data_IF_605672189455
#
_entry.id   IF_605672189455
#
_cell.length_a   1.000
_cell.length_b   1.000
_cell.length_c   1.000
_cell.angle_alpha   90.00
_cell.angle_beta   90.00
_cell.angle_gamma   90.00
#
_symmetry.space_group_name_H-M   'P 1'
#
loop_
_entity.id
_entity.type
_entity.pdbx_description
1 polymer ?
#
# COMPACT_ATOMS: atom_id res chain seq x y z
N UNK A 1 15.40 1.74 -10.63
CA UNK A 1 15.92 2.15 -8.94
C UNK A 1 17.35 2.14 -8.28
N UNK A 2 18.24 2.45 -7.78
CA UNK A 2 19.43 2.64 -7.35
C UNK A 2 18.93 2.53 -5.48
N UNK A 3 18.99 1.35 -4.77
CA UNK A 3 19.56 1.20 -3.32
C UNK A 3 20.71 1.86 -2.84
N UNK A 4 20.43 3.11 -2.83
CA UNK A 4 21.14 4.62 -1.95
C UNK A 4 21.03 4.21 -0.83
N UNK A 5 22.57 4.60 -0.31
CA UNK A 5 22.45 4.81 1.34
C UNK A 5 21.29 5.29 2.24
N UNK A 6 20.79 6.66 1.16
CA UNK A 6 19.87 7.24 2.09
C UNK A 6 18.26 6.11 1.69
N UNK A 7 17.89 5.40 1.01
CA UNK A 7 17.08 4.68 0.60
C UNK A 7 17.26 3.52 1.66
N UNK A 8 18.60 2.75 2.21
CA UNK A 8 18.62 1.62 3.04
C UNK A 8 18.09 2.44 4.37
N UNK A 9 18.80 3.36 5.06
CA UNK A 9 18.54 3.86 6.08
C UNK A 9 16.76 3.98 6.11
N UNK A 10 16.44 4.65 5.43
CA UNK A 10 15.14 5.18 5.33
C UNK A 10 13.85 4.12 5.31
N UNK A 11 14.44 2.76 4.59
CA UNK A 11 13.70 1.54 4.09
C UNK A 11 14.29 0.53 5.77
N UNK A 12 15.05 0.55 6.31
CA UNK A 12 15.67 -0.14 7.32
C UNK A 12 14.59 -0.59 8.32
N UNK A 13 13.57 -0.38 9.13
CA UNK A 13 13.10 -0.27 10.08
C UNK A 13 11.70 -1.49 9.00
N UNK A 14 11.59 -1.45 7.85
CA UNK A 14 10.41 -2.05 7.41
C UNK A 14 11.11 -3.55 6.44
N UNK A 15 12.24 -3.54 6.94
CA UNK A 15 13.47 -4.85 6.18
C UNK A 15 13.28 -5.75 7.58
N UNK A 16 13.61 -4.99 8.85
CA UNK A 16 13.61 -5.36 10.30
C UNK A 16 12.42 -6.16 10.53
N UNK A 17 11.15 -6.12 9.59
CA UNK A 17 10.12 -6.67 10.32
C UNK A 17 10.41 -7.94 9.01
N UNK A 18 10.47 -8.13 8.00
CA UNK A 18 10.47 -9.35 6.74
C UNK A 18 11.85 -10.05 6.77
N UNK A 19 12.88 -9.18 7.09
CA UNK A 19 14.12 -9.93 6.90
C UNK A 19 14.61 -11.56 6.83
N UNK A 20 13.50 -12.24 7.29
CA UNK A 20 13.54 -13.92 8.02
C UNK A 20 12.82 -14.27 6.64
N UNK A 21 12.09 -14.12 6.00
CA UNK A 21 11.42 -14.41 4.18
C UNK A 21 12.10 -13.87 3.66
N UNK A 22 12.47 -12.47 3.37
CA UNK A 22 13.31 -11.56 1.88
C UNK A 22 14.84 -11.60 2.27
N UNK A 23 15.41 -12.41 1.19
CA UNK A 23 17.14 -11.98 1.70
C UNK A 23 17.28 -10.60 1.00
N UNK A 24 18.56 -10.04 1.33
CA UNK A 24 19.44 -8.71 1.41
C UNK A 24 18.76 -8.38 -0.08
N UNK A 25 19.60 -9.58 -1.25
CA UNK A 25 19.70 -9.06 -2.43
C UNK A 25 18.81 -8.71 -3.70
N UNK A 26 17.11 -9.03 -2.87
CA UNK A 26 15.67 -9.32 -3.26
C UNK A 26 15.38 -7.94 -2.76
N UNK A 27 15.51 -7.33 -1.40
CA UNK A 27 15.02 -5.95 -0.56
C UNK A 27 15.99 -4.93 -1.47
N UNK A 28 16.85 -5.01 -1.66
CA UNK A 28 17.46 -3.88 -2.73
C UNK A 28 16.95 -4.07 -3.74
N UNK A 29 16.23 -4.77 -4.70
CA UNK A 29 15.61 -4.26 -5.59
C UNK A 29 13.79 -3.53 -5.25
N UNK A 30 13.69 -4.02 -4.22
CA UNK A 30 12.13 -3.68 -3.66
C UNK A 30 12.25 -2.36 -3.20
N UNK A 31 13.69 -2.11 -2.08
CA UNK A 31 13.27 -1.19 -1.48
C UNK A 31 13.46 -0.05 -1.85
N UNK A 32 14.01 0.99 -3.08
CA UNK A 32 13.86 1.86 -3.63
C UNK A 32 12.33 2.27 -3.91
N UNK A 33 11.39 1.35 -4.63
CA UNK A 33 10.41 1.38 -5.20
C UNK A 33 9.12 1.96 -4.03
N UNK A 34 9.96 1.23 -2.64
CA UNK A 34 9.01 1.34 -1.47
C UNK A 34 9.42 2.68 -0.56
N UNK A 35 10.65 3.22 -0.82
CA UNK A 35 10.74 4.87 -0.40
C UNK A 35 9.97 5.80 -1.53
N UNK A 36 10.13 5.76 -2.64
CA UNK A 36 9.37 6.19 -3.38
C UNK A 36 7.85 6.17 -3.08
N UNK A 37 7.29 5.28 -3.11
CA UNK A 37 5.97 5.31 -3.05
C UNK A 37 5.41 5.88 -1.86
N UNK A 38 6.35 5.54 -0.44
CA UNK A 38 5.79 6.24 0.51
C UNK A 38 6.38 7.94 0.31
N UNK A 39 7.38 7.98 -0.21
CA UNK A 39 6.97 9.72 -0.68
C UNK A 39 5.95 10.34 -1.21
N UNK A 40 5.65 9.51 -2.14
CA UNK A 40 4.18 9.60 -2.64
C UNK A 40 2.80 9.42 -2.46
N UNK A 41 3.01 9.11 -1.39
CA UNK A 41 1.77 8.75 -0.76
C UNK A 41 1.51 9.95 0.03
N UNK A 42 2.98 11.08 0.72
CA UNK A 42 2.58 11.66 2.16
C UNK A 42 2.42 13.14 0.97
N UNK A 43 3.21 13.54 -0.35
CA UNK A 43 2.76 14.13 -1.69
C UNK A 43 1.87 14.50 -2.12
N UNK A 44 0.84 13.05 -2.16
CA UNK A 44 -0.39 13.35 -2.75
C UNK A 44 -1.50 13.05 -1.64
N UNK A 45 -1.51 12.70 -0.51
CA UNK A 45 -2.62 12.55 0.26
C UNK A 45 -3.22 10.72 -0.05
N UNK A 46 -2.17 10.31 -0.43
CA UNK A 46 -2.68 8.71 -0.80
C UNK A 46 -2.85 7.79 0.30
N UNK A 47 -3.56 6.97 0.75
CA UNK A 47 -3.48 5.79 1.25
C UNK A 47 -3.55 4.74 0.57
N UNK A 48 -2.55 3.11 1.13
CA UNK A 48 -2.60 2.10 0.27
C UNK A 48 -3.02 1.00 1.52
N UNK A 49 -4.40 0.36 0.59
CA UNK A 49 -5.28 -0.35 1.24
C UNK A 49 -4.77 -1.76 0.53
N UNK A 50 -4.53 -2.46 1.66
CA UNK A 50 -3.70 -4.10 1.37
C UNK A 50 -4.21 -5.55 1.36
N UNK A 51 -4.62 -6.29 0.56
CA UNK A 51 -5.77 -7.58 1.20
C UNK A 51 -4.21 -8.22 2.11
N UNK A 52 -5.12 -8.90 3.07
CA UNK A 52 -4.11 -9.93 3.96
C UNK A 52 -3.37 -11.05 2.91
N UNK A 53 -3.44 -11.10 1.50
CA UNK A 53 -2.84 -12.12 1.04
C UNK A 53 -1.73 -11.07 0.26
N UNK A 54 -1.78 -10.20 -0.05
CA UNK A 54 -0.19 -9.45 -0.48
C UNK A 54 1.11 -9.58 -0.07
N UNK A 55 1.99 -9.57 -0.89
CA UNK A 55 3.31 -10.30 -0.38
C UNK A 55 3.92 -9.47 0.32
N UNK A 56 5.34 -9.90 1.01
CA UNK A 56 5.53 -9.10 2.53
C UNK A 56 5.79 -7.71 2.08
N UNK A 57 6.79 -7.41 1.43
CA UNK A 57 7.17 -5.98 1.04
C UNK A 57 6.00 -5.21 0.58
N UNK A 58 4.87 -5.43 0.28
CA UNK A 58 3.47 -4.63 0.13
C UNK A 58 2.71 -4.68 1.20
N UNK A 59 2.88 -5.76 1.99
CA UNK A 59 1.93 -5.58 3.63
C UNK A 59 2.93 -4.86 4.32
N UNK A 60 4.16 -4.95 4.40
CA UNK A 60 4.76 -3.99 5.61
C UNK A 60 5.40 -2.82 5.13
N UNK A 61 5.79 -3.41 3.82
CA UNK A 61 6.40 -1.63 3.19
C UNK A 61 5.36 -0.60 2.48
N UNK A 62 4.24 -0.68 2.34
CA UNK A 62 3.53 0.43 1.57
C UNK A 62 2.03 0.40 2.37
N UNK A 63 1.78 -0.89 2.58
CA UNK A 63 0.21 -0.90 3.14
C UNK A 63 -0.34 0.08 4.43
N UNK A 64 -0.82 1.25 4.37
CA UNK A 64 -1.18 1.81 5.71
C UNK A 64 -2.11 1.04 6.51
N UNK A 65 -3.53 0.18 5.62
CA UNK A 65 -4.57 -0.73 6.65
C UNK A 65 -4.14 -1.84 5.87
N UNK A 66 -4.00 -3.24 6.41
CA UNK A 66 -3.97 -4.02 5.67
C UNK A 66 -5.49 -5.67 6.46
N UNK A 67 -6.12 -5.64 5.15
CA UNK A 67 -7.27 -6.52 6.09
C UNK A 67 -8.09 -7.24 5.05
N UNK A 68 -9.16 -7.93 5.46
CA UNK A 68 -9.72 -8.56 4.60
C UNK A 68 -10.89 -7.63 3.82
N UNK A 69 -11.45 -8.03 2.76
CA UNK A 69 -11.99 -7.68 1.85
C UNK A 69 -13.29 -6.05 2.75
N UNK A 70 -13.76 -6.81 3.18
CA UNK A 70 -15.07 -5.93 3.73
C UNK A 70 -14.47 -4.75 4.57
N UNK A 71 -13.59 -4.63 5.73
CA UNK A 71 -12.46 -4.17 6.40
C UNK A 71 -12.25 -3.33 5.83
N UNK A 72 -11.60 -3.47 4.36
CA UNK A 72 -10.89 -2.54 3.15
C UNK A 72 -11.97 -1.81 3.00
N UNK A 73 -12.65 -1.91 2.89
CA UNK A 73 -14.09 -1.37 2.08
C UNK A 73 -14.69 -0.39 3.02
N UNK A 74 -14.44 -0.75 4.26
CA UNK A 74 -15.16 0.10 5.52
C UNK A 74 -14.04 1.31 5.39
N UNK A 75 -12.89 0.67 5.54
CA UNK A 75 -11.87 1.71 5.58
C UNK A 75 -11.49 3.10 4.40
N UNK A 76 -11.96 1.90 3.35
CA UNK A 76 -12.17 3.19 1.84
C UNK A 76 -12.80 4.26 2.23
N UNK A 77 -13.95 3.92 2.59
CA UNK A 77 -15.28 5.00 3.13
C UNK A 77 -14.90 5.88 4.23
N UNK A 78 -14.16 5.75 4.76
CA UNK A 78 -13.99 6.46 6.03
C UNK A 78 -12.40 7.32 6.06
N UNK A 79 -11.80 7.15 4.79
CA UNK A 79 -10.91 7.64 4.70
C UNK A 79 -10.76 9.10 4.13
N UNK A 80 -9.99 10.39 4.56
CA UNK A 80 -10.28 11.67 4.60
C UNK A 80 -9.09 11.64 3.16
N UNK A 81 -8.00 10.82 2.63
CA UNK A 81 -6.87 10.96 1.72
C UNK A 81 -7.61 11.23 0.45
N UNK A 82 -6.55 11.92 -0.52
CA UNK A 82 -7.08 12.00 -1.78
C UNK A 82 -7.38 11.07 -2.83
N UNK A 83 -6.51 10.10 -2.09
CA UNK A 83 -6.08 9.01 -3.41
C UNK A 83 -6.13 7.80 -2.87
N UNK A 84 -7.36 6.67 -3.20
CA UNK A 84 -6.94 5.72 -1.97
C UNK A 84 -6.40 4.72 -3.31
N UNK A 85 -5.57 3.93 -3.08
CA UNK A 85 -5.09 2.68 -3.77
C UNK A 85 -5.10 1.31 -3.43
N UNK A 86 -5.93 0.50 -3.87
CA UNK A 86 -6.62 -0.69 -2.99
C UNK A 86 -5.00 -1.92 -4.17
N UNK A 87 -4.61 -2.51 -3.19
CA UNK A 87 -3.80 -3.72 -3.14
C UNK A 87 -4.39 -5.04 -3.35
N UNK A 88 -5.02 -5.39 -4.10
CA UNK A 88 -5.71 -6.33 -4.14
C UNK A 88 -6.43 -6.98 -5.28
N UNK A 89 -7.46 -7.96 -5.46
CA UNK A 89 -8.01 -8.53 -6.81
C UNK A 89 -9.05 -7.49 -6.65
N UNK A 90 -9.91 -7.15 -8.49
CA UNK A 90 -9.93 -6.43 -9.05
C UNK A 90 -11.78 -5.71 -7.86
N UNK A 91 -12.28 -7.03 -7.87
CA UNK A 91 -13.79 -7.10 -7.29
C UNK A 91 -13.37 -6.20 -6.02
N UNK A 92 -12.53 -6.31 -5.11
CA UNK A 92 -12.34 -5.43 -4.16
C UNK A 92 -12.57 -4.05 -4.33
N UNK A 93 -11.21 -3.52 -5.22
CA UNK A 93 -11.65 -2.18 -5.83
C UNK A 93 -12.97 -1.27 -6.29
N UNK A 94 -14.10 -2.65 -7.14
CA UNK A 94 -15.23 -2.19 -7.35
C UNK A 94 -15.99 -2.20 -6.18
N UNK A 95 -16.27 -2.62 -5.27
CA UNK A 95 -16.81 -2.79 -3.64
C UNK A 95 -16.13 -1.80 -3.27
N UNK A 96 -14.86 -0.99 -3.21
CA UNK A 96 -14.20 -0.42 -2.48
C UNK A 96 -15.22 0.93 -2.96
N UNK A 97 -15.23 1.36 -4.30
CA UNK A 97 -15.65 2.60 -4.94
C UNK A 97 -17.29 2.41 -5.05
N UNK A 98 -17.42 1.42 -4.86
CA UNK A 98 -18.87 1.58 -4.54
C UNK A 98 -19.53 1.95 -3.03
N UNK A 99 -18.51 1.99 -1.77
CA UNK A 99 -19.12 2.12 -0.62
C UNK A 99 -18.77 3.96 -0.64
N UNK A 100 -17.70 4.03 -1.53
CA UNK A 100 -17.13 5.51 -1.17
C UNK A 100 -18.47 6.51 -1.67
N UNK A 101 -18.73 5.52 -3.28
CA UNK A 101 -19.90 6.15 -3.82
C UNK A 101 -21.27 6.44 -2.64
N UNK A 102 -22.08 5.29 -2.22
CA UNK A 102 -22.74 5.57 -1.02
C UNK A 102 -22.64 6.80 -0.12
N UNK A 103 -21.49 6.76 0.42
CA UNK A 103 -21.27 7.78 1.45
C UNK A 103 -20.21 8.67 0.75
N UNK A 104 -21.09 9.10 -0.63
CA UNK A 104 -20.57 10.33 -0.98
C UNK A 104 -19.22 10.89 -1.14
N UNK A 105 -18.11 9.93 -1.20
CA UNK A 105 -16.82 10.11 -1.02
C UNK A 105 -16.36 9.57 -2.45
N UNK A 106 -16.08 10.68 -3.00
CA UNK A 106 -15.40 10.30 -4.91
C UNK A 106 -14.19 10.31 -4.57
N UNK A 107 -13.59 9.49 -3.80
CA UNK A 107 -11.67 9.99 -3.48
C UNK A 107 -10.70 8.87 -4.70
N UNK A 108 -11.67 7.07 -4.39
CA UNK A 108 -11.18 6.05 -5.18
C UNK A 108 -10.46 6.62 -6.53
N UNK A 109 -8.86 6.24 -6.52
CA UNK A 109 -7.92 6.91 -7.87
C UNK A 109 -7.85 5.45 -8.76
N UNK A 110 -7.09 4.34 -7.98
CA UNK A 110 -6.48 3.33 -8.53
C UNK A 110 -6.38 1.74 -7.75
N UNK A 111 -6.24 1.00 -8.09
CA UNK A 111 -6.59 0.12 -7.91
C UNK A 111 -5.07 -1.52 -8.70
N UNK A 112 -4.41 -2.05 -7.73
CA UNK A 112 -3.64 -2.74 -7.62
C UNK A 112 -3.67 -4.25 -7.69
N UNK A 113 -4.20 -5.22 -8.87
CA UNK A 113 -4.89 -6.59 -8.69
C UNK A 113 -3.54 -7.68 -8.95
N UNK A 114 -3.52 -8.98 -8.35
CA UNK A 114 -2.77 -9.99 -8.42
C UNK A 114 -3.68 -11.07 -9.60
#
# INVERSE_FOLDING_TARGET
MEFTPEVRIATDPIYQKISKVMPEIEWSIHAPYIHRINQLKKEKNAIVLAHNYQTPEIYHGIADVAADSLALAIEASKTTADIIVMAGVHFMAETSKLMTSIYQIDKFRFGIYN
#
